data_IF_320833999993
#
_entry.id   IF_320833999993
#
_cell.length_a   1.000
_cell.length_b   1.000
_cell.length_c   1.000
_cell.angle_alpha   90.00
_cell.angle_beta   90.00
_cell.angle_gamma   90.00
#
_symmetry.space_group_name_H-M   'P 1'
#
loop_
_entity.id
_entity.type
_entity.pdbx_description
1 polymer ?
#
# COMPACT_ATOMS: atom_id res chain seq x y z
N UNK A 1 26.86 -7.25 35.94
CA UNK A 1 25.94 -6.80 35.51
C UNK A 1 25.59 -4.95 34.89
N UNK A 2 25.31 -4.86 33.96
CA UNK A 2 25.53 -3.34 33.65
C UNK A 2 24.73 -1.79 33.93
N UNK A 3 24.87 -1.63 35.11
CA UNK A 3 24.13 -0.44 35.55
C UNK A 3 23.88 1.09 34.59
N UNK A 4 24.13 0.90 34.03
CA UNK A 4 23.88 1.66 32.54
C UNK A 4 22.89 1.47 31.73
N UNK A 5 23.25 0.25 31.38
CA UNK A 5 21.92 -0.59 30.17
C UNK A 5 20.58 -0.53 31.36
N UNK A 6 20.66 -0.75 32.22
CA UNK A 6 19.28 -0.60 33.28
C UNK A 6 18.56 0.94 33.36
N UNK A 7 19.38 1.97 33.39
CA UNK A 7 19.47 3.16 33.60
C UNK A 7 18.77 3.90 32.05
N UNK A 8 19.56 3.56 31.16
CA UNK A 8 19.20 3.91 29.83
C UNK A 8 17.86 3.06 29.53
N UNK A 9 17.54 1.88 29.27
CA UNK A 9 16.04 1.15 29.25
C UNK A 9 15.12 1.78 30.07
N UNK A 10 14.93 2.17 31.59
CA UNK A 10 14.25 2.73 31.82
C UNK A 10 14.35 4.17 31.72
N UNK A 11 15.06 5.29 31.03
CA UNK A 11 14.63 6.21 30.59
C UNK A 11 14.14 6.05 29.24
N UNK A 12 14.40 4.85 28.67
CA UNK A 12 13.80 4.73 27.22
C UNK A 12 12.66 3.92 27.53
N UNK A 13 12.16 3.81 28.80
CA UNK A 13 10.49 3.03 28.98
C UNK A 13 9.52 4.06 29.50
N UNK A 14 10.25 5.43 29.79
CA UNK A 14 9.51 6.53 30.63
C UNK A 14 8.93 7.30 29.28
N UNK A 15 9.77 7.79 28.46
CA UNK A 15 9.59 8.29 27.22
C UNK A 15 8.19 8.26 26.12
N UNK A 16 7.11 9.19 26.72
CA UNK A 16 5.60 8.48 26.42
C UNK A 16 6.10 8.71 24.39
N UNK A 17 7.07 9.14 23.75
CA UNK A 17 7.31 8.31 22.55
C UNK A 17 6.96 7.45 21.95
N UNK A 18 8.04 6.79 22.56
CA UNK A 18 8.62 5.77 22.47
C UNK A 18 7.41 4.18 23.17
N UNK A 19 6.80 4.92 24.54
CA UNK A 19 5.82 3.71 24.41
C UNK A 19 4.33 3.69 23.04
N UNK A 20 4.59 5.16 22.75
CA UNK A 20 2.94 5.64 21.92
C UNK A 20 3.19 4.78 20.45
N UNK A 21 5.13 4.97 20.36
CA UNK A 21 5.46 4.24 19.16
C UNK A 21 5.55 2.93 18.94
N UNK A 22 5.64 2.23 19.98
CA UNK A 22 5.55 1.07 20.58
C UNK A 22 4.04 0.30 20.42
N UNK A 23 3.22 1.18 20.85
CA UNK A 23 1.47 0.76 20.86
C UNK A 23 1.15 0.55 19.04
N UNK A 24 1.80 2.24 18.35
CA UNK A 24 1.26 1.77 16.82
C UNK A 24 2.00 1.27 15.90
N UNK A 25 3.18 0.83 16.17
CA UNK A 25 3.81 -0.50 15.47
C UNK A 25 3.34 -2.07 15.82
N UNK A 26 3.23 -2.44 17.44
CA UNK A 26 2.44 -3.01 17.62
C UNK A 26 0.83 -3.87 17.10
N UNK A 27 0.19 -2.34 17.12
CA UNK A 27 -1.27 -2.43 16.81
C UNK A 27 -1.39 -2.44 15.17
N UNK A 28 -0.31 -1.89 14.20
CA UNK A 28 -0.35 -2.00 12.49
C UNK A 28 0.85 -3.25 12.69
N UNK A 29 1.35 -4.05 13.07
CA UNK A 29 2.17 -4.87 12.79
C UNK A 29 1.23 -6.47 12.97
N UNK A 30 0.09 -6.47 14.29
CA UNK A 30 -0.94 -7.21 14.07
C UNK A 30 -1.88 -6.87 13.32
N UNK A 31 -2.58 -5.81 12.53
CA UNK A 31 -3.17 -5.95 11.54
C UNK A 31 -2.22 -6.12 10.25
N UNK A 32 -1.26 -5.96 9.93
CA UNK A 32 -0.34 -6.60 8.97
C UNK A 32 -0.91 -8.09 9.37
N UNK A 33 -0.31 -8.83 9.94
CA UNK A 33 -0.29 -10.58 10.14
C UNK A 33 -1.80 -11.03 10.19
N UNK A 34 -3.02 -10.49 10.42
CA UNK A 34 -3.95 -11.12 10.51
C UNK A 34 -4.79 -11.17 8.82
N UNK A 35 -4.18 -10.44 8.20
CA UNK A 35 -4.64 -10.80 6.52
C UNK A 35 -3.03 -11.97 6.26
N UNK A 36 -2.35 -12.17 6.52
CA UNK A 36 -1.66 -13.29 6.39
C UNK A 36 -2.14 -14.63 6.97
N UNK A 37 -2.23 -14.76 7.93
CA UNK A 37 -2.89 -15.57 8.63
C UNK A 37 -3.96 -16.48 8.17
N UNK A 38 -5.12 -15.39 7.61
CA UNK A 38 -6.50 -15.72 7.12
C UNK A 38 -6.34 -16.58 5.82
N UNK A 39 -5.23 -16.26 5.24
CA UNK A 39 -5.02 -16.24 3.52
C UNK A 39 -5.11 -18.20 3.60
N UNK A 40 -4.89 -18.91 4.29
CA UNK A 40 -4.93 -20.43 4.20
C UNK A 40 -6.19 -20.65 4.48
N UNK A 41 -6.74 -20.23 4.68
CA UNK A 41 -8.73 -20.56 5.17
C UNK A 41 -9.08 -19.92 4.24
N UNK A 42 -8.89 -18.95 3.74
CA UNK A 42 -9.88 -18.34 2.61
C UNK A 42 -9.69 -18.78 1.34
N UNK A 43 -8.48 -19.91 1.11
CA UNK A 43 -7.66 -20.58 -0.36
C UNK A 43 -8.93 -21.55 0.04
N UNK A 44 -8.65 -22.16 1.10
CA UNK A 44 -9.69 -23.50 0.85
C UNK A 44 -11.43 -23.43 1.49
N UNK A 45 -11.54 -22.01 1.11
CA UNK A 45 -13.05 -21.50 1.09
C UNK A 45 -13.55 -21.14 -0.11
N UNK A 46 -13.05 -21.00 -0.71
CA UNK A 46 -12.73 -19.80 -2.13
C UNK A 46 -12.04 -20.30 -3.21
N UNK A 47 -12.65 -20.31 -4.79
CA UNK A 47 -12.28 -20.46 -5.36
C UNK A 47 -11.12 -19.57 -6.12
N UNK A 48 -9.92 -19.93 -7.21
CA UNK A 48 -9.52 -18.92 -7.74
C UNK A 48 -9.79 -17.81 -8.15
N UNK A 49 -10.75 -17.91 -9.10
CA UNK A 49 -11.36 -17.00 -10.16
C UNK A 49 -12.53 -16.05 -9.03
N UNK A 50 -13.08 -16.60 -7.91
CA UNK A 50 -13.40 -15.75 -6.83
C UNK A 50 -12.60 -14.49 -6.05
N UNK A 51 -11.27 -14.96 -5.64
CA UNK A 51 -9.96 -14.45 -5.21
C UNK A 51 -9.58 -13.29 -6.49
N UNK A 52 -10.23 -13.68 -7.52
CA UNK A 52 -9.69 -13.12 -8.89
C UNK A 52 -10.80 -11.49 -8.80
N UNK A 53 -11.96 -11.87 -8.84
CA UNK A 53 -12.78 -10.68 -8.77
C UNK A 53 -12.45 -9.97 -7.80
N UNK A 54 -12.13 -10.52 -6.29
CA UNK A 54 -11.66 -9.53 -5.24
C UNK A 54 -10.85 -8.84 -5.28
N UNK A 55 -9.69 -9.18 -5.88
CA UNK A 55 -8.63 -8.89 -6.61
C UNK A 55 -8.70 -7.34 -7.32
N UNK A 56 -9.68 -7.25 -8.55
CA UNK A 56 -10.47 -6.48 -9.16
C UNK A 56 -10.97 -5.60 -8.31
N UNK A 57 -11.74 -5.70 -7.11
CA UNK A 57 -12.63 -4.89 -6.66
C UNK A 57 -11.86 -4.03 -5.84
N UNK A 58 -10.93 -4.80 -5.29
CA UNK A 58 -9.73 -3.87 -4.56
C UNK A 58 -9.14 -3.21 -5.37
N UNK A 59 -8.81 -3.84 -5.95
CA UNK A 59 -7.80 -3.13 -7.24
C UNK A 59 -8.65 -1.41 -7.50
N UNK A 60 -9.77 -1.62 -7.84
CA UNK A 60 -10.69 0.05 -8.09
C UNK A 60 -11.00 0.52 -7.03
N UNK A 61 -10.98 -0.25 -5.78
CA UNK A 61 -11.04 0.45 -4.36
C UNK A 61 -9.72 1.21 -4.11
N UNK A 62 -8.78 0.59 -4.22
CA UNK A 62 -7.76 0.78 -3.94
C UNK A 62 -7.19 2.23 -5.00
N UNK A 63 -7.37 2.46 -6.04
CA UNK A 63 -7.55 3.82 -7.08
C UNK A 63 -7.90 4.81 -6.95
N UNK A 64 -9.47 4.17 -6.59
CA UNK A 64 -10.68 5.65 -6.45
C UNK A 64 -10.30 5.96 -4.63
N UNK A 65 -10.06 5.12 -3.62
CA UNK A 65 -9.45 5.09 -1.99
C UNK A 65 -8.55 6.19 -2.02
N UNK A 66 -7.29 6.22 -2.87
CA UNK A 66 -5.91 6.96 -2.96
C UNK A 66 -6.43 8.77 -2.92
N UNK A 67 -7.56 8.66 -3.48
CA UNK A 67 -7.32 10.31 -3.97
C UNK A 67 -9.36 10.87 -3.19
N UNK A 68 -9.68 9.72 -2.38
CA UNK A 68 -10.97 10.36 -1.90
C UNK A 68 -10.77 11.51 -1.24
N UNK A 69 -10.42 11.54 -0.14
CA UNK A 69 -10.19 13.15 0.60
C UNK A 69 -9.28 14.28 -0.16
N UNK A 70 -8.70 13.69 -1.26
CA UNK A 70 -8.05 14.93 -2.13
C UNK A 70 -6.37 15.16 -1.54
N UNK A 71 -6.11 14.00 -0.64
CA UNK A 71 -4.78 14.08 -0.40
C UNK A 71 -4.75 15.25 1.10
N UNK A 72 -5.67 15.62 1.47
CA UNK A 72 -5.63 16.83 2.35
C UNK A 72 -5.68 16.30 3.41
N UNK A 73 -5.80 14.83 3.85
CA UNK A 73 -5.37 14.56 4.78
C UNK A 73 -4.39 14.48 5.75
N UNK A 74 -3.08 14.12 4.72
CA UNK A 74 -1.96 14.21 5.03
C UNK A 74 -1.34 16.01 5.38
N UNK A 75 -2.10 16.73 4.89
CA UNK A 75 -1.86 18.69 5.60
C UNK A 75 -2.20 18.38 7.08
N UNK A 76 -3.04 17.38 7.53
CA UNK A 76 -3.88 17.43 9.39
C UNK A 76 -2.80 18.21 9.98
N UNK A 77 -2.01 16.99 10.34
CA UNK A 77 -0.56 17.20 11.16
C UNK A 77 0.44 18.42 11.03
N UNK A 78 0.28 19.34 9.85
CA UNK A 78 1.31 20.01 9.86
C UNK A 78 1.35 21.30 9.94
N UNK A 79 -0.46 22.08 10.35
CA UNK A 79 -0.38 23.57 11.09
C UNK A 79 -0.42 23.46 12.50
N UNK A 80 0.10 24.37 12.66
CA UNK A 80 0.30 24.57 14.64
C UNK A 80 -0.99 24.67 14.85
N UNK A 81 -2.13 25.33 14.36
CA UNK A 81 -3.25 26.23 14.74
C UNK A 81 -4.00 24.48 14.43
N UNK A 82 -4.64 24.26 15.93
CA UNK A 82 -5.50 23.43 15.92
C UNK A 82 -7.09 24.01 14.79
N UNK A 83 -7.03 25.20 14.36
CA UNK A 83 -8.23 25.11 13.72
C UNK A 83 -8.08 25.34 12.33
N UNK A 84 -6.51 25.09 11.43
CA UNK A 84 -6.25 24.47 10.61
C UNK A 84 -6.44 23.35 10.43
N UNK A 85 -5.99 22.49 11.19
CA UNK A 85 -5.98 21.24 10.99
C UNK A 85 -6.96 20.83 11.21
N UNK A 86 -8.61 21.32 11.61
CA UNK A 86 -9.68 21.03 11.84
C UNK A 86 -10.29 21.05 10.94
N UNK A 87 -9.87 21.93 9.98
CA UNK A 87 -10.33 22.28 8.64
C UNK A 87 -9.57 21.98 7.31
N UNK A 88 -9.03 20.90 8.05
CA UNK A 88 -7.97 20.01 6.82
C UNK A 88 -9.41 19.03 6.79
N UNK A 89 -9.64 18.52 8.72
CA UNK A 89 -10.34 17.15 8.40
C UNK A 89 -11.61 17.34 8.17
N UNK A 90 -12.14 18.63 8.31
CA UNK A 90 -13.66 18.89 7.46
C UNK A 90 -13.56 18.76 5.98
N UNK A 91 -12.30 19.13 5.64
CA UNK A 91 -12.14 19.31 3.58
C UNK A 91 -12.50 17.87 3.32
N UNK A 92 -11.18 16.94 4.01
CA UNK A 92 -10.78 15.60 3.59
C UNK A 92 -12.22 14.88 3.63
N UNK A 93 -12.73 15.34 4.18
CA UNK A 93 -14.23 14.32 4.99
C UNK A 93 -15.15 14.76 4.03
N UNK A 94 -15.62 15.79 3.77
CA UNK A 94 -16.61 16.69 2.70
C UNK A 94 -15.91 16.30 1.04
N UNK A 95 -14.52 16.23 1.24
CA UNK A 95 -13.99 15.63 -0.50
C UNK A 95 -13.82 13.81 -0.42
N UNK A 96 -14.17 13.41 0.91
CA UNK A 96 -14.10 11.86 0.43
C UNK A 96 -15.75 11.66 0.14
N UNK A 97 -16.98 12.43 0.65
CA UNK A 97 -18.35 11.78 0.77
C UNK A 97 -18.94 12.45 -0.90
N UNK A 98 -18.33 13.89 -1.81
CA UNK A 98 -18.46 13.87 -2.63
C UNK A 98 -17.71 12.64 -3.26
N UNK A 99 -16.28 12.42 -3.59
CA UNK A 99 -15.74 11.78 -4.01
C UNK A 99 -16.37 10.06 -4.42
N UNK A 100 -17.30 9.69 -3.13
CA UNK A 100 -18.31 8.70 -3.14
C UNK A 100 -19.29 8.81 -3.70
N UNK A 101 -20.24 10.21 -3.77
CA UNK A 101 -21.41 10.50 -4.38
C UNK A 101 -20.92 10.47 -5.83
N UNK A 102 -19.82 11.07 -6.40
CA UNK A 102 -19.33 11.17 -7.94
C UNK A 102 -19.18 9.97 -8.59
N UNK A 103 -18.81 9.00 -7.38
CA UNK A 103 -18.50 7.24 -8.07
C UNK A 103 -19.83 6.26 -7.91
N UNK A 104 -21.11 6.71 -6.74
CA UNK A 104 -22.10 6.07 -7.09
C UNK A 104 -22.84 6.10 -8.43
N UNK A 105 -22.41 7.67 -9.25
CA UNK A 105 -23.32 8.25 -9.77
C UNK A 105 -22.61 7.35 -11.05
N UNK A 106 -21.44 6.84 -11.13
CA UNK A 106 -20.30 6.80 -11.98
C UNK A 106 -21.02 4.92 -12.02
N UNK A 107 -20.88 4.36 -11.25
CA UNK A 107 -21.74 2.96 -11.05
C UNK A 107 -23.09 2.55 -11.27
N UNK A 108 -23.85 3.68 -11.25
CA UNK A 108 -25.61 4.02 -11.45
C UNK A 108 -24.53 3.73 -13.45
N UNK A 109 -24.24 4.47 -13.72
CA UNK A 109 -25.18 4.80 -15.36
C UNK A 109 -23.66 4.23 -16.34
N UNK A 110 -22.50 3.64 -15.60
CA UNK A 110 -21.28 3.08 -16.23
C UNK A 110 -20.71 1.45 -15.24
N UNK A 111 -21.85 1.03 -14.33
CA UNK A 111 -21.33 -0.61 -13.99
C UNK A 111 -21.31 -1.57 -14.68
N UNK A 112 -22.66 -1.55 -15.59
CA UNK A 112 -22.37 -2.98 -15.91
C UNK A 112 -21.90 -2.62 -17.53
N UNK A 113 -21.58 -1.33 -18.04
CA UNK A 113 -20.49 -1.24 -19.12
C UNK A 113 -19.01 -1.52 -18.64
N UNK A 114 -18.70 -1.26 -17.62
CA UNK A 114 -17.60 -1.15 -16.65
C UNK A 114 -16.85 -2.64 -17.01
N UNK A 115 -18.06 -3.35 -15.78
CA UNK A 115 -18.07 -5.12 -15.63
C UNK A 115 -17.91 -5.44 -16.93
N UNK A 116 -18.45 -5.42 -17.95
CA UNK A 116 -18.53 -6.21 -19.13
C UNK A 116 -16.78 -5.77 -19.82
N UNK A 117 -16.98 -4.44 -19.79
CA UNK A 117 -15.63 -4.25 -20.29
C UNK A 117 -14.04 -4.27 -19.76
N UNK A 118 -14.49 -5.07 -18.46
CA UNK A 118 -13.00 -5.84 -17.70
C UNK A 118 -13.47 -7.02 -17.76
N UNK A 119 -14.50 -7.84 -18.35
CA UNK A 119 -14.46 -9.12 -18.54
C UNK A 119 -14.78 -9.95 -17.36
N UNK A 120 -15.62 -9.34 -16.62
CA UNK A 120 -15.54 -9.45 -14.62
C UNK A 120 -17.23 -9.34 -14.47
N UNK A 121 -18.34 -10.13 -14.92
CA UNK A 121 -19.89 -10.08 -15.15
C UNK A 121 -19.93 -10.39 -13.48
N UNK A 122 -19.44 -10.57 -12.99
CA UNK A 122 -19.50 -11.50 -11.33
C UNK A 122 -19.25 -10.27 -10.44
N UNK A 123 -18.65 -9.06 -11.10
CA UNK A 123 -18.22 -8.35 -9.96
C UNK A 123 -19.28 -6.75 -10.08
N UNK A 124 -20.36 -7.06 -11.18
CA UNK A 124 -21.54 -5.77 -11.80
C UNK A 124 -22.09 -5.53 -10.57
N UNK A 125 -22.66 -6.97 -9.30
CA UNK A 125 -23.57 -6.78 -8.44
C UNK A 125 -22.74 -6.00 -6.83
N UNK A 126 -21.80 -5.63 -7.26
CA UNK A 126 -20.92 -6.06 -5.79
C UNK A 126 -20.47 -4.12 -6.18
N UNK A 127 -20.42 -3.70 -7.60
CA UNK A 127 -19.94 -2.36 -7.79
C UNK A 127 -20.53 -1.11 -6.96
N UNK A 128 -21.34 -1.68 -6.34
CA UNK A 128 -22.64 -0.79 -5.54
C UNK A 128 -21.76 -0.34 -4.16
N UNK A 129 -21.08 -1.48 -4.00
CA UNK A 129 -20.23 -1.21 -2.48
C UNK A 129 -19.18 -0.54 -2.59
N UNK A 130 -18.18 0.04 -3.69
CA UNK A 130 -17.30 0.12 -4.54
C UNK A 130 -17.78 1.87 -3.56
N UNK A 131 -18.79 2.85 -3.95
CA UNK A 131 -18.76 4.23 -3.37
C UNK A 131 -18.75 4.57 -1.85
N UNK A 132 -19.13 3.16 -0.93
CA UNK A 132 -18.88 3.57 0.68
C UNK A 132 -18.27 2.91 0.63
N UNK A 133 -17.13 1.84 0.38
CA UNK A 133 -16.52 1.70 0.58
C UNK A 133 -14.95 2.52 0.70
N UNK A 134 -15.43 3.35 -0.37
CA UNK A 134 -14.18 4.70 -1.11
C UNK A 134 -14.23 5.53 0.14
N UNK A 135 -15.27 6.15 0.24
CA UNK A 135 -16.00 7.00 1.45
C UNK A 135 -15.57 6.96 2.88
N UNK A 136 -15.65 5.56 3.40
CA UNK A 136 -15.54 5.09 4.64
C UNK A 136 -13.95 5.12 4.71
N UNK A 137 -12.93 4.35 3.28
CA UNK A 137 -11.89 4.96 3.64
C UNK A 137 -11.14 6.03 3.86
N UNK A 138 -11.95 7.28 2.58
CA UNK A 138 -11.34 8.69 3.24
C UNK A 138 -11.61 9.02 4.51
N UNK A 139 -12.51 8.79 5.00
CA UNK A 139 -13.31 9.46 6.49
C UNK A 139 -11.84 8.59 7.07
N UNK A 140 -11.83 7.39 7.41
CA UNK A 140 -11.03 6.61 7.88
C UNK A 140 -9.49 7.23 7.83
N UNK A 141 -8.98 7.45 6.79
CA UNK A 141 -7.80 8.60 6.70
C UNK A 141 -7.96 9.59 7.60
N UNK A 142 -8.70 10.41 6.80
CA UNK A 142 -9.12 11.77 7.86
C UNK A 142 -8.87 11.59 9.26
N UNK A 143 -9.98 11.06 9.64
CA UNK A 143 -9.63 10.62 10.93
C UNK A 143 -8.59 10.40 11.82
N UNK A 144 -7.80 9.27 11.25
CA UNK A 144 -6.57 8.56 11.58
C UNK A 144 -5.38 9.45 11.69
N UNK A 145 -5.33 10.51 10.58
CA UNK A 145 -4.63 11.37 10.81
C UNK A 145 -4.86 12.62 11.98
N UNK A 146 -6.01 12.92 11.90
CA UNK A 146 -6.71 13.69 13.32
C UNK A 146 -6.37 13.00 14.37
N UNK A 147 -7.01 11.68 14.70
CA UNK A 147 -6.09 11.24 16.12
C UNK A 147 -4.79 11.08 16.41
N UNK A 148 -4.36 11.12 15.62
CA UNK A 148 -2.28 11.11 15.49
C UNK A 148 -1.96 12.49 15.37
N UNK A 149 -2.63 13.48 15.40
CA UNK A 149 -2.33 14.98 15.57
C UNK A 149 -2.74 14.60 17.04
N UNK A 150 -4.06 14.52 17.25
CA UNK A 150 -4.62 14.23 18.96
C UNK A 150 -3.77 13.24 19.89
N UNK A 151 -2.44 12.90 19.27
CA UNK A 151 -1.44 11.59 20.28
C UNK A 151 -2.72 10.51 20.46
N UNK A 152 -3.68 10.40 19.39
CA UNK A 152 -4.28 8.90 20.17
C UNK A 152 -4.09 7.83 19.41
N UNK A 153 -3.28 7.02 19.55
CA UNK A 153 -2.09 6.30 18.85
C UNK A 153 -3.23 5.00 19.00
N UNK A 154 -3.53 4.27 20.37
CA UNK A 154 -4.38 3.26 20.53
C UNK A 154 -4.98 2.93 19.62
N UNK A 155 -6.44 4.27 19.07
CA UNK A 155 -7.73 4.72 18.87
C UNK A 155 -7.25 3.99 17.64
N UNK A 156 -6.54 4.62 16.80
CA UNK A 156 -5.75 4.08 15.16
C UNK A 156 -5.39 2.53 15.25
N UNK A 157 -4.31 2.26 16.65
CA UNK A 157 -3.81 1.04 16.09
C UNK A 157 -5.65 0.03 16.53
N UNK A 158 -6.36 0.26 17.53
CA UNK A 158 -7.44 -0.26 17.28
C UNK A 158 -8.41 -0.35 16.12
N UNK A 159 -8.32 0.67 15.47
CA UNK A 159 -8.90 1.16 13.96
C UNK A 159 -8.05 0.27 13.04
N UNK A 160 -7.24 0.22 13.05
CA UNK A 160 -6.45 -1.34 12.02
C UNK A 160 -6.70 -2.63 12.20
N UNK A 161 -6.76 -2.79 13.68
CA UNK A 161 -6.86 -4.44 14.09
C UNK A 161 -8.54 -4.56 13.51
N UNK A 162 -9.16 -3.51 14.14
CA UNK A 162 -10.60 -3.61 13.63
C UNK A 162 -10.67 -3.79 12.27
N UNK A 163 -10.48 -3.39 11.34
CA UNK A 163 -10.18 -2.98 10.18
C UNK A 163 -10.06 -4.71 9.56
N UNK A 164 -8.93 -5.23 10.17
CA UNK A 164 -8.53 -6.51 9.05
C UNK A 164 -9.16 -7.82 9.76
N UNK A 165 -9.40 -7.41 11.41
CA UNK A 165 -9.78 -8.90 11.77
C UNK A 165 -11.76 -8.64 11.73
N UNK A 166 -12.91 -7.49 11.07
CA UNK A 166 -13.68 -7.89 10.89
C UNK A 166 -13.86 -8.26 9.20
N UNK A 167 -12.80 -7.63 8.66
CA UNK A 167 -12.56 -8.25 7.41
C UNK A 167 -12.38 -10.10 7.30
N UNK A 168 -11.94 -10.56 7.69
CA UNK A 168 -10.94 -11.68 8.12
C UNK A 168 -12.58 -13.01 8.95
N UNK A 169 -12.67 -12.08 9.83
CA UNK A 169 -14.21 -12.63 10.73
C UNK A 169 -14.84 -13.11 9.40
N UNK A 170 -15.71 -11.83 8.49
CA UNK A 170 -17.21 -12.09 7.96
C UNK A 170 -16.79 -12.72 6.58
N UNK A 171 -15.18 -12.70 5.95
CA UNK A 171 -14.95 -13.04 5.14
C UNK A 171 -14.86 -14.90 5.38
N UNK A 172 -14.35 -14.93 6.15
CA UNK A 172 -14.21 -16.70 6.68
C UNK A 172 -15.99 -17.42 6.95
N UNK A 173 -16.39 -16.90 7.41
CA UNK A 173 -18.06 -17.12 7.74
C UNK A 173 -19.23 -16.74 6.57
N UNK A 174 -18.93 -16.05 5.98
CA UNK A 174 -19.07 -16.14 4.37
C UNK A 174 -19.00 -17.20 3.38
N UNK A 175 -17.38 -17.64 3.40
CA UNK A 175 -16.95 -18.49 2.74
C UNK A 175 -17.62 -20.03 3.61
N UNK A 176 -17.90 -20.33 4.29
CA UNK A 176 -18.71 -21.32 5.34
C UNK A 176 -19.81 -21.25 5.20
N UNK A 177 -20.15 -19.92 4.94
CA UNK A 177 -21.91 -19.92 4.33
C UNK A 177 -22.57 -19.85 2.87
N UNK A 178 -21.15 -20.59 2.18
CA UNK A 178 -20.93 -20.26 0.56
C UNK A 178 -21.62 -19.13 -0.10
N UNK A 179 -21.54 -17.97 0.57
CA UNK A 179 -21.56 -16.87 -0.40
C UNK A 179 -20.81 -16.39 -1.64
N UNK A 180 -20.01 -16.94 -1.86
CA UNK A 180 -19.04 -17.27 -2.71
C UNK A 180 -18.25 -15.88 -2.99
N UNK A 181 -18.45 -14.92 -3.72
CA UNK A 181 -17.36 -13.72 -3.80
C UNK A 181 -18.14 -12.51 -3.22
N UNK A 182 -19.55 -12.57 -2.96
CA UNK A 182 -20.34 -12.04 -1.78
C UNK A 182 -19.60 -12.08 -0.70
N UNK A 183 -19.09 -12.94 0.14
CA UNK A 183 -18.57 -13.50 1.62
C UNK A 183 -17.36 -12.74 1.34
N UNK A 184 -15.94 -12.80 -0.02
CA UNK A 184 -14.86 -12.03 0.04
C UNK A 184 -15.49 -10.12 0.08
N UNK A 185 -15.97 -9.41 -0.53
CA UNK A 185 -16.53 -8.14 -1.13
C UNK A 185 -16.65 -7.44 0.32
N UNK A 186 -18.13 -8.59 0.75
CA UNK A 186 -18.86 -7.70 1.70
C UNK A 186 -18.15 -7.95 2.96
N UNK A 187 -17.38 -8.83 2.94
CA UNK A 187 -16.07 -8.78 4.14
C UNK A 187 -15.53 -7.55 4.17
N UNK A 188 -14.61 -7.34 2.88
CA UNK A 188 -14.08 -5.66 2.70
C UNK A 188 -14.21 -4.57 3.05
N UNK A 189 -15.47 -4.76 2.68
CA UNK A 189 -16.26 -3.45 2.90
C UNK A 189 -16.77 -3.14 4.56
N UNK A 190 -17.81 -4.27 5.25
CA UNK A 190 -17.70 -4.15 6.22
C UNK A 190 -15.93 -3.60 7.33
N UNK A 191 -15.45 -4.52 6.88
CA UNK A 191 -13.78 -4.36 7.70
C UNK A 191 -13.79 -2.76 7.18
N UNK A 192 -13.68 -2.07 6.44
CA UNK A 192 -13.72 -0.94 6.08
C UNK A 192 -14.63 0.46 6.92
N UNK A 193 -15.50 -0.10 7.21
CA UNK A 193 -16.96 0.83 7.62
C UNK A 193 -16.54 0.91 8.81
N UNK A 194 -16.43 -0.65 9.65
CA UNK A 194 -16.49 -0.26 10.66
C UNK A 194 -15.37 0.10 11.38
N UNK A 195 -14.42 0.25 10.67
CA UNK A 195 -12.84 0.68 10.80
C UNK A 195 -13.14 2.21 10.96
N UNK A 196 -13.99 2.86 10.25
CA UNK A 196 -14.39 4.34 10.23
C UNK A 196 -15.08 4.46 11.37
N UNK A 197 -16.34 4.18 11.28
CA UNK A 197 -17.16 4.56 12.73
C UNK A 197 -16.27 4.04 13.72
N UNK A 198 -15.28 3.19 13.85
CA UNK A 198 -14.51 3.51 15.13
C UNK A 198 -13.29 4.53 15.68
N UNK A 199 -13.37 4.98 14.42
CA UNK A 199 -12.22 6.24 14.36
C UNK A 199 -13.08 7.66 14.74
N UNK A 200 -14.40 7.64 14.56
CA UNK A 200 -15.27 8.28 13.56
C UNK A 200 -15.42 8.83 15.62
N UNK A 201 -16.22 7.63 16.55
CA UNK A 201 -16.84 7.54 17.39
C UNK A 201 -15.41 7.64 18.23
N UNK A 202 -14.25 7.20 18.29
CA UNK A 202 -13.05 7.75 19.29
C UNK A 202 -13.08 9.00 19.08
N UNK A 203 -12.89 9.93 18.32
CA UNK A 203 -12.83 10.95 18.08
C UNK A 203 -13.75 11.60 18.85
N UNK A 204 -14.70 11.46 18.81
CA UNK A 204 -16.03 12.16 19.41
C UNK A 204 -15.72 11.95 21.16
N UNK A 205 -15.08 11.04 21.14
CA UNK A 205 -15.04 10.43 22.71
C UNK A 205 -13.82 10.94 23.51
N UNK A 206 -12.77 10.94 22.51
CA UNK A 206 -11.30 11.18 23.26
C UNK A 206 -11.23 12.41 22.77
N UNK A 207 -11.28 13.61 21.96
CA UNK A 207 -10.81 14.55 21.34
C UNK A 207 -11.83 15.25 20.48
N UNK A 208 -13.29 15.53 21.58
CA UNK A 208 -14.23 16.56 20.98
C UNK A 208 -14.03 18.04 20.75
N UNK A 209 -13.13 18.07 21.63
CA UNK A 209 -12.71 19.68 21.05
C UNK A 209 -12.12 20.05 19.87
N UNK A 210 -11.45 18.98 18.97
CA UNK A 210 -10.61 19.21 18.27
C UNK A 210 -11.79 19.47 16.84
N UNK A 211 -13.26 19.04 17.04
CA UNK A 211 -14.48 19.10 16.07
C UNK A 211 -15.25 20.23 16.46
N UNK A 212 -14.88 21.45 16.98
CA UNK A 212 -15.45 22.79 17.08
C UNK A 212 -16.18 23.19 15.43
N UNK A 213 -16.23 24.63 15.56
CA UNK A 213 -17.16 25.17 14.31
C UNK A 213 -15.77 25.34 13.58
N UNK A 214 -16.64 25.20 12.45
CA UNK A 214 -16.13 25.62 11.05
C UNK A 214 -16.06 26.27 10.21
N UNK A 215 -16.10 27.75 9.78
CA UNK A 215 -16.50 28.91 8.92
C UNK A 215 -16.29 28.54 7.23
N UNK A 216 -17.19 28.84 6.45
CA UNK A 216 -17.21 28.82 5.05
C UNK A 216 -15.72 29.23 4.20
N UNK A 217 -15.08 30.02 4.93
CA UNK A 217 -14.71 31.55 4.63
C UNK A 217 -12.78 31.01 5.19
N UNK A 218 -13.28 30.30 6.28
CA UNK A 218 -11.80 29.84 6.56
C UNK A 218 -11.48 28.49 5.97
N UNK A 219 -12.37 27.56 5.59
CA UNK A 219 -12.43 26.64 4.67
C UNK A 219 -11.59 26.93 3.75
N UNK A 220 -11.72 27.65 2.94
CA UNK A 220 -11.44 28.16 1.52
C UNK A 220 -10.13 28.69 1.75
N UNK A 221 -9.97 29.84 2.69
CA UNK A 221 -8.62 30.01 3.27
C UNK A 221 -7.72 29.00 3.53
N UNK A 222 -7.97 27.86 3.96
CA UNK A 222 -6.98 26.73 4.15
C UNK A 222 -7.23 25.79 3.13
N UNK A 223 -7.87 25.98 2.22
CA UNK A 223 -8.15 24.52 0.92
C UNK A 223 -7.17 25.77 0.14
N UNK A 224 -7.19 26.15 -0.01
CA UNK A 224 -5.70 27.00 -1.19
C UNK A 224 -4.66 27.09 -0.56
N UNK A 225 -4.44 27.40 0.82
CA UNK A 225 -2.94 27.51 1.51
C UNK A 225 -2.64 25.84 1.41
N UNK A 226 -3.10 24.87 1.57
CA UNK A 226 -3.06 23.18 1.20
C UNK A 226 -2.91 23.15 0.00
N UNK A 227 -2.86 23.63 -1.11
CA UNK A 227 -3.75 23.57 -2.41
C UNK A 227 -2.53 22.81 -3.33
N UNK A 228 -1.39 22.88 -2.64
CA UNK A 228 -0.19 21.64 -3.01
C UNK A 228 -0.77 19.87 -3.08
N UNK A 229 -1.34 19.62 -2.14
CA UNK A 229 -1.98 18.32 -1.61
C UNK A 229 -2.44 17.68 -2.89
N UNK A 230 -3.95 18.46 -3.39
CA UNK A 230 -4.44 18.00 -4.45
C UNK A 230 -3.96 18.32 -5.69
N UNK A 231 -3.12 19.84 -5.68
CA UNK A 231 -2.38 19.59 -7.03
C UNK A 231 -1.29 18.68 -7.36
N UNK A 232 -0.36 18.12 -6.55
CA UNK A 232 0.97 17.56 -7.05
C UNK A 232 0.88 16.40 -6.28
N UNK A 233 0.47 15.88 -5.33
CA UNK A 233 0.35 15.03 -4.21
C UNK A 233 -0.48 14.00 -4.70
N UNK A 234 -1.46 14.60 -5.14
CA UNK A 234 -3.06 13.24 -5.35
C UNK A 234 -2.79 12.90 -7.16
N UNK A 235 -2.46 13.48 -8.27
CA UNK A 235 -1.55 12.79 -9.01
C UNK A 235 -0.90 11.79 -8.98
N UNK A 236 0.13 12.40 -8.30
CA UNK A 236 1.31 11.44 -8.23
C UNK A 236 0.65 10.09 -7.41
N UNK A 237 -0.11 10.23 -6.48
CA UNK A 237 -0.80 8.82 -5.73
C UNK A 237 -1.18 8.28 -6.54
N UNK A 238 -2.26 8.68 -7.69
CA UNK A 238 -3.33 8.24 -8.72
C UNK A 238 -2.42 7.50 -9.32
N UNK A 239 -1.42 8.17 -9.92
CA UNK A 239 -0.85 6.92 -11.36
C UNK A 239 0.05 5.94 -10.53
N UNK A 240 0.50 6.30 -9.29
CA UNK A 240 1.64 5.02 -8.41
C UNK A 240 0.52 3.44 -8.04
N UNK A 241 -1.07 4.03 -8.05
CA UNK A 241 -1.67 3.73 -7.26
C UNK A 241 -2.59 2.89 -8.66
N UNK A 242 -3.07 3.32 -9.92
CA UNK A 242 -3.10 2.65 -10.69
C UNK A 242 -1.78 1.74 -11.51
N UNK A 243 -0.56 2.21 -11.17
CA UNK A 243 0.56 0.90 -11.91
C UNK A 243 0.84 0.11 -11.02
N UNK A 244 0.34 0.27 -9.55
CA UNK A 244 0.16 -0.85 -9.20
C UNK A 244 -0.58 -1.89 -8.90
N UNK A 245 -1.90 -1.53 -9.38
CA UNK A 245 -2.95 -2.43 -9.54
C UNK A 245 -3.13 -2.60 -10.49
N UNK A 246 -2.85 -1.61 -11.96
CA UNK A 246 -3.58 -2.33 -13.49
C UNK A 246 -3.05 -3.54 -13.81
N UNK A 247 -2.03 -4.41 -13.57
CA UNK A 247 -1.80 -5.74 -13.76
C UNK A 247 -2.85 -6.85 -13.88
N UNK A 248 -3.38 -6.22 -12.34
CA UNK A 248 -4.70 -7.47 -11.61
C UNK A 248 -5.85 -7.05 -12.82
N UNK A 249 -6.02 -6.09 -13.18
CA UNK A 249 -7.28 -5.31 -13.96
C UNK A 249 -7.05 -5.87 -15.54
N UNK A 250 -5.58 -5.58 -16.17
CA UNK A 250 -5.51 -6.48 -17.03
C UNK A 250 -5.46 -7.96 -17.01
N UNK A 251 -5.16 -8.46 -16.50
CA UNK A 251 -4.89 -10.19 -16.46
C UNK A 251 -6.36 -10.66 -16.53
N UNK A 252 -7.40 -9.73 -15.55
CA UNK A 252 -8.89 -10.10 -14.89
C UNK A 252 -9.80 -10.16 -16.91
N UNK A 253 -8.90 -8.68 -17.12
CA UNK A 253 -9.84 -8.21 -18.93
C UNK A 253 -9.40 -9.27 -19.54
N UNK A 254 -8.56 -9.65 -20.09
CA UNK A 254 -7.74 -10.21 -21.18
C UNK A 254 -7.85 -11.43 -21.26
N UNK A 255 -7.87 -12.30 -19.99
CA UNK A 255 -7.40 -13.49 -19.73
C UNK A 255 -8.58 -14.00 -19.07
N UNK A 256 -7.75 -14.43 -17.79
CA UNK A 256 -9.66 -15.19 -16.44
C UNK A 256 -9.06 -14.41 -15.46
N UNK A 257 -10.57 -14.97 -14.81
CA UNK A 257 -10.40 -14.49 -13.18
C UNK A 257 -9.56 -15.24 -12.39
N UNK A 258 -9.63 -16.42 -12.65
CA UNK A 258 -8.57 -17.24 -12.09
C UNK A 258 -7.08 -16.79 -12.02
N UNK A 259 -7.05 -16.83 -13.20
CA UNK A 259 -5.92 -16.06 -13.59
C UNK A 259 -5.38 -14.67 -12.77
N UNK A 260 -6.22 -13.73 -13.22
CA UNK A 260 -5.85 -13.16 -11.94
C UNK A 260 -6.11 -12.93 -10.39
N UNK A 261 -6.47 -14.39 -9.96
CA UNK A 261 -6.75 -14.63 -8.22
C UNK A 261 -5.44 -15.36 -8.28
N UNK A 262 -5.10 -16.16 -9.06
CA UNK A 262 -3.35 -16.50 -8.72
C UNK A 262 -2.22 -15.74 -8.62
N UNK A 263 -2.34 -14.56 -9.78
CA UNK A 263 -1.51 -13.25 -9.91
C UNK A 263 -1.93 -12.49 -8.69
N UNK A 264 -2.59 -12.30 -8.33
CA UNK A 264 -2.65 -11.59 -6.74
C UNK A 264 -2.40 -12.32 -5.43
N UNK A 265 -2.31 -13.38 -5.50
CA UNK A 265 -2.11 -14.22 -4.36
C UNK A 265 -0.51 -14.09 -4.40
N UNK A 266 -0.26 -14.61 -5.49
CA UNK A 266 1.04 -14.66 -6.00
C UNK A 266 2.11 -13.55 -5.68
N UNK A 267 1.39 -12.58 -5.94
CA UNK A 267 2.07 -10.75 -5.81
C UNK A 267 2.18 -10.22 -4.14
N UNK A 268 0.92 -10.55 -3.65
CA UNK A 268 0.67 -10.59 -2.36
C UNK A 268 1.55 -11.23 -1.23
N UNK A 269 2.19 -12.46 -1.37
CA UNK A 269 2.78 -13.14 -0.78
C UNK A 269 3.74 -12.82 -1.09
N UNK A 270 4.49 -12.43 -1.88
CA UNK A 270 5.69 -12.55 -2.41
C UNK A 270 6.49 -10.74 -1.83
N UNK A 271 5.30 -10.23 -1.80
CA UNK A 271 5.97 -8.71 -1.58
C UNK A 271 5.47 -7.99 -0.11
N UNK A 272 4.73 -8.97 0.58
CA UNK A 272 4.56 -9.18 2.30
C UNK A 272 5.87 -8.62 2.71
N UNK A 273 6.97 -9.43 2.85
CA UNK A 273 8.07 -9.00 2.90
C UNK A 273 9.14 -8.04 3.18
N UNK A 274 8.67 -7.93 1.67
CA UNK A 274 9.15 -6.27 0.90
C UNK A 274 8.71 -5.35 2.10
N UNK A 275 7.61 -4.69 2.48
CA UNK A 275 6.41 -3.95 2.89
C UNK A 275 7.02 -4.20 4.39
N UNK A 276 6.92 -4.95 4.99
CA UNK A 276 7.49 -5.47 6.15
C UNK A 276 8.84 -4.44 6.13
N UNK A 277 9.65 -5.04 5.77
CA UNK A 277 11.13 -4.47 5.79
C UNK A 277 11.17 -2.96 5.37
N UNK A 278 11.06 -3.04 4.30
CA UNK A 278 11.03 -1.08 3.94
C UNK A 278 10.19 -0.38 5.31
N UNK A 279 8.99 -0.67 5.75
CA UNK A 279 8.75 0.04 6.81
C UNK A 279 9.68 0.87 7.63
N UNK A 280 10.55 -0.79 8.13
CA UNK A 280 11.32 -0.60 9.84
C UNK A 280 12.72 0.06 8.92
N UNK A 281 12.95 -0.13 7.68
CA UNK A 281 14.70 0.27 7.65
C UNK A 281 14.69 1.74 6.80
N UNK A 282 13.96 1.84 5.97
CA UNK A 282 13.57 3.03 5.51
C UNK A 282 13.87 4.33 6.06
N UNK A 283 12.84 4.85 7.31
CA UNK A 283 13.50 6.08 7.99
C UNK A 283 14.58 5.80 8.81
N UNK A 284 15.57 4.98 8.90
CA UNK A 284 16.91 4.57 10.07
C UNK A 284 17.83 4.72 8.51
N UNK A 285 18.07 3.91 7.73
CA UNK A 285 18.38 4.63 6.64
C UNK A 285 18.61 5.65 5.65
N UNK A 286 17.60 6.37 5.54
CA UNK A 286 17.68 7.79 5.40
C UNK A 286 18.20 8.83 6.36
N UNK A 287 17.89 8.53 7.32
CA UNK A 287 18.98 9.55 8.25
C UNK A 287 20.21 9.24 8.03
N UNK A 288 20.72 7.98 8.58
CA UNK A 288 21.85 7.51 8.16
C UNK A 288 22.88 7.88 7.52
N UNK A 289 21.76 7.72 6.37
CA UNK A 289 22.54 8.31 4.77
C UNK A 289 22.55 9.82 4.84
N UNK A 290 21.69 10.84 5.23
CA UNK A 290 22.35 11.86 5.73
C UNK A 290 23.23 12.52 6.57
N UNK A 291 23.42 11.89 7.53
CA UNK A 291 24.58 12.07 8.41
C UNK A 291 25.99 11.69 7.78
N UNK A 292 25.95 10.54 7.19
CA UNK A 292 27.28 10.23 6.11
C UNK A 292 27.30 11.56 5.11
N UNK A 293 26.48 11.66 4.57
CA UNK A 293 26.49 12.84 3.90
C UNK A 293 27.03 13.89 4.22
N UNK A 294 26.72 14.75 5.07
CA UNK A 294 27.41 15.89 6.08
C UNK A 294 28.61 15.58 6.72
N UNK A 295 28.99 14.03 6.94
CA UNK A 295 30.42 13.84 7.43
C UNK A 295 31.22 13.59 6.44
N UNK A 296 30.76 13.84 5.29
CA UNK A 296 32.01 13.72 4.36
C UNK A 296 32.55 12.52 3.83
N UNK A 297 31.84 10.90 4.67
CA UNK A 297 32.10 10.25 4.05
C UNK A 297 31.64 9.45 2.96
N UNK A 298 32.77 8.50 2.37
CA UNK A 298 32.08 7.55 0.87
C UNK A 298 30.50 7.22 1.20
N UNK A 299 29.42 7.84 0.66
CA UNK A 299 28.47 7.45 0.53
C UNK A 299 27.99 6.42 -0.38
N UNK A 300 28.68 6.10 -1.38
CA UNK A 300 28.82 5.30 -2.48
C UNK A 300 29.53 3.50 -1.34
N UNK A 301 30.40 3.80 -1.48
CA UNK A 301 30.31 2.53 -0.16
C UNK A 301 29.28 2.15 0.98
N UNK A 302 28.67 2.84 1.58
CA UNK A 302 27.62 2.50 2.61
C UNK A 302 26.57 1.95 1.81
N UNK A 303 26.33 2.83 0.30
CA UNK A 303 25.36 2.10 -0.30
C UNK A 303 24.95 0.72 -0.03
N UNK A 304 26.77 0.31 -1.03
CA UNK A 304 26.88 -0.85 -1.65
C UNK A 304 26.91 -2.01 -0.66
N UNK A 305 27.29 -1.69 0.90
CA UNK A 305 27.24 -2.12 1.99
C UNK A 305 26.09 -2.59 2.40
N UNK A 306 25.16 -1.81 2.16
CA UNK A 306 23.46 -2.28 2.14
C UNK A 306 22.93 -2.63 2.09
N UNK A 307 22.89 -2.68 -0.04
CA UNK A 307 22.64 -3.60 -0.56
C UNK A 307 23.13 -5.08 -0.83
N UNK A 308 24.22 -4.98 -0.28
CA UNK A 308 25.18 -6.65 0.00
C UNK A 308 24.24 -7.24 1.27
N UNK A 309 24.28 -6.69 2.52
CA UNK A 309 23.65 -7.14 3.39
C UNK A 309 22.23 -7.36 3.11
N UNK A 310 21.00 -6.61 2.68
CA UNK A 310 19.93 -6.93 2.49
C UNK A 310 19.88 -8.25 0.91
N UNK A 311 20.61 -8.06 -0.08
CA UNK A 311 20.95 -9.26 -0.77
C UNK A 311 21.20 -10.36 0.13
N UNK A 312 21.80 -10.08 0.96
CA UNK A 312 22.35 -11.63 1.52
C UNK A 312 21.28 -12.48 2.70
N UNK A 313 20.30 -10.91 3.41
CA UNK A 313 18.84 -11.54 4.28
C UNK A 313 17.72 -11.97 3.47
N UNK A 314 18.34 -11.68 1.51
CA UNK A 314 16.82 -11.67 1.28
C UNK A 314 17.17 -13.22 0.47
N UNK A 315 18.34 -13.79 0.28
CA UNK A 315 18.59 -14.87 -0.64
C UNK A 315 17.85 -16.04 0.02
N UNK A 316 17.83 -16.44 1.19
CA UNK A 316 17.42 -17.86 2.20
C UNK A 316 15.65 -17.68 1.66
N UNK A 317 14.71 -16.62 2.06
CA UNK A 317 13.84 -16.90 1.79
C UNK A 317 13.45 -16.65 0.09
N UNK A 318 13.68 -15.77 -0.06
CA UNK A 318 13.34 -15.67 -1.48
C UNK A 318 13.76 -16.89 -2.95
N UNK A 319 15.06 -17.29 -2.40
CA UNK A 319 15.61 -18.67 -2.86
C UNK A 319 14.81 -19.69 -2.22
N UNK A 320 13.98 -19.53 -1.03
CA UNK A 320 12.99 -21.20 -0.93
C UNK A 320 12.32 -20.90 -1.88
N UNK A 321 11.39 -19.60 -1.62
CA UNK A 321 10.56 -19.50 -2.90
C UNK A 321 10.27 -19.80 -4.27
N UNK A 322 11.55 -19.47 -5.18
CA UNK A 322 11.99 -19.59 -6.13
C UNK A 322 12.36 -21.29 -6.08
N UNK A 323 13.06 -21.83 -5.88
CA UNK A 323 12.83 -23.26 -5.65
C UNK A 323 11.61 -24.09 -5.42
N UNK A 324 11.34 -24.06 -4.11
CA UNK A 324 10.12 -24.35 -3.66
C UNK A 324 8.69 -23.92 -4.07
N UNK A 325 8.26 -23.34 -4.58
CA UNK A 325 7.65 -22.17 -4.65
C UNK A 325 6.06 -23.14 -4.75
N UNK A 326 5.85 -24.05 -5.86
CA UNK A 326 4.69 -24.77 -6.27
C UNK A 326 4.39 -25.53 -4.96
N UNK A 327 5.41 -26.05 -4.47
CA UNK A 327 5.21 -27.31 -3.55
C UNK A 327 5.12 -26.25 -2.18
N UNK A 328 5.57 -25.00 -1.64
CA UNK A 328 5.31 -24.25 -0.90
C UNK A 328 3.95 -23.89 -0.94
N UNK A 329 3.27 -22.95 -1.99
CA UNK A 329 1.81 -22.77 -2.03
C UNK A 329 0.92 -24.17 -2.16
N UNK A 330 1.00 -24.89 -2.74
CA UNK A 330 0.25 -26.06 -2.86
C UNK A 330 -0.06 -26.62 -1.44
N UNK A 331 1.10 -26.47 -0.58
CA UNK A 331 1.07 -27.08 1.40
C UNK A 331 0.33 -25.65 1.87
N UNK A 332 0.51 -24.81 1.58
CA UNK A 332 0.19 -23.67 2.63
C UNK A 332 -1.47 -23.63 2.25
N UNK A 333 -1.57 -23.15 0.78
CA UNK A 333 -2.77 -22.65 0.09
C UNK A 333 -4.14 -23.84 -0.12
N UNK A 334 -3.31 -25.14 -0.38
CA UNK A 334 -3.97 -25.80 -0.95
C UNK A 334 -3.58 -26.73 -2.43
N UNK A 335 -3.73 -28.09 -3.14
CA UNK A 335 -3.72 -28.17 -4.24
C UNK A 335 -3.92 -27.35 -5.33
N UNK A 336 -5.17 -26.91 -5.44
CA UNK A 336 -6.13 -25.86 -6.45
C UNK A 336 -4.55 -24.43 -6.72
N UNK A 337 -3.52 -24.07 -5.80
CA UNK A 337 -3.66 -23.00 -5.44
C UNK A 337 -1.82 -23.21 -6.08
N UNK A 338 -1.11 -24.69 -6.28
CA UNK A 338 0.34 -24.72 -6.86
C UNK A 338 0.49 -24.05 -7.81
N UNK A 339 -0.15 -23.66 -9.12
CA UNK A 339 0.15 -22.37 -10.02
C UNK A 339 0.44 -21.37 -9.32
N UNK A 340 -0.05 -20.95 -8.73
CA UNK A 340 0.09 -19.80 -7.58
C UNK A 340 2.00 -19.78 -7.17
N UNK A 341 2.38 -20.77 -7.19
CA UNK A 341 3.85 -21.07 -6.66
C UNK A 341 4.78 -21.18 -8.12
N UNK A 342 4.15 -21.47 -9.39
CA UNK A 342 4.76 -21.06 -10.68
C UNK A 342 4.86 -19.50 -11.18
N UNK A 343 4.02 -18.45 -10.64
CA UNK A 343 3.68 -17.47 -10.76
C UNK A 343 4.91 -16.63 -9.91
N UNK A 344 4.99 -16.98 -8.91
CA UNK A 344 6.02 -16.71 -7.64
C UNK A 344 7.15 -17.02 -8.26
N UNK A 345 7.54 -18.05 -8.56
CA UNK A 345 9.05 -18.28 -9.13
C UNK A 345 8.89 -17.39 -10.82
N UNK A 346 8.23 -16.78 -11.25
CA UNK A 346 8.48 -15.80 -12.32
C UNK A 346 8.71 -14.69 -11.73
N UNK A 347 8.40 -14.33 -10.37
CA UNK A 347 8.01 -12.71 -10.16
C UNK A 347 9.17 -12.32 -9.30
N UNK A 348 9.88 -14.05 -8.34
CA UNK A 348 10.83 -13.59 -7.63
C UNK A 348 12.04 -12.76 -7.67
N UNK A 349 12.90 -12.80 -8.89
CA UNK A 349 13.94 -12.12 -9.09
C UNK A 349 13.67 -10.70 -9.33
N UNK A 350 11.86 -9.91 -9.49
CA UNK A 350 11.69 -8.79 -9.75
C UNK A 350 11.51 -8.66 -8.19
N UNK A 351 10.66 -9.22 -7.21
CA UNK A 351 10.45 -8.75 -6.27
C UNK A 351 11.57 -8.89 -4.84
N UNK A 352 12.23 -9.86 -5.41
CA UNK A 352 13.81 -10.04 -4.98
C UNK A 352 14.69 -8.30 -4.50
N UNK A 353 14.77 -8.05 -6.01
CA UNK A 353 15.34 -6.43 -6.56
C UNK A 353 14.81 -5.69 -5.66
N UNK A 354 13.61 -5.25 -5.48
CA UNK A 354 12.78 -4.59 -5.07
C UNK A 354 13.06 -4.38 -3.96
N UNK A 355 13.15 -5.77 -3.21
CA UNK A 355 13.40 -6.11 -1.85
C UNK A 355 15.03 -5.14 -1.26
N UNK A 356 15.74 -5.51 -2.29
CA UNK A 356 16.87 -4.63 -1.72
C UNK A 356 17.11 -3.18 -2.12
N UNK A 357 16.56 -2.77 -3.36
CA UNK A 357 16.38 -1.47 -3.65
C UNK A 357 15.59 -0.59 -3.28
N UNK A 358 14.63 -1.35 -2.19
CA UNK A 358 13.78 -0.24 -1.39
C UNK A 358 14.13 0.84 -0.26
N UNK A 359 15.59 0.37 0.27
CA UNK A 359 16.00 1.12 1.36
C UNK A 359 16.71 2.41 0.34
N UNK A 360 17.12 2.41 -0.48
CA UNK A 360 17.43 3.33 -1.35
C UNK A 360 16.33 4.59 -2.25
N UNK A 361 15.24 3.97 -1.98
CA UNK A 361 14.52 5.57 -2.76
C UNK A 361 14.86 6.65 -2.11
N UNK A 362 15.11 6.82 -1.12
CA UNK A 362 15.34 8.22 -0.71
C UNK A 362 16.93 8.62 -1.17
N UNK A 363 18.05 8.37 -2.08
CA UNK A 363 19.07 8.71 -2.32
C UNK A 363 18.23 9.54 -3.30
N UNK A 364 17.67 9.96 -4.10
CA UNK A 364 17.08 10.97 -5.03
C UNK A 364 16.22 12.51 -4.47
N UNK A 365 15.88 11.56 -3.11
CA UNK A 365 15.53 13.07 -2.27
C UNK A 365 17.39 13.76 -1.60
N UNK A 366 17.83 12.97 -1.52
CA UNK A 366 18.94 13.13 -0.72
C UNK A 366 20.04 14.04 -1.73
N UNK A 367 20.15 13.94 -2.80
CA UNK A 367 20.64 14.60 -4.10
C UNK A 367 19.72 15.70 -5.27
N UNK A 368 19.11 16.06 -4.71
CA UNK A 368 17.28 16.86 -5.40
C UNK A 368 17.63 16.27 -6.59
N UNK A 369 17.20 14.78 -6.87
CA UNK A 369 16.76 14.75 -8.06
C UNK A 369 15.23 14.34 -8.09
N UNK A 370 14.39 14.43 -7.45
CA UNK A 370 13.36 13.86 -7.57
C UNK A 370 12.43 14.36 -8.99
N UNK A 371 12.69 15.08 -9.50
CA UNK A 371 12.06 14.98 -10.86
C UNK A 371 12.52 13.72 -12.01
N UNK A 372 14.01 13.70 -11.66
CA UNK A 372 14.43 12.51 -13.17
C UNK A 372 13.97 11.41 -12.46
N UNK A 373 13.79 10.90 -10.92
CA UNK A 373 13.13 9.87 -10.22
C UNK A 373 11.69 9.55 -10.57
N UNK A 374 11.05 10.67 -10.60
CA UNK A 374 9.68 10.52 -11.62
C UNK A 374 9.85 10.00 -12.74
N UNK A 375 10.31 10.53 -13.42
CA UNK A 375 10.26 10.48 -14.92
C UNK A 375 10.80 9.09 -15.07
N UNK A 376 11.51 8.79 -14.70
CA UNK A 376 12.14 7.09 -14.33
C UNK A 376 10.92 6.49 -13.77
N UNK A 377 9.92 6.70 -12.89
CA UNK A 377 9.17 5.68 -12.46
C UNK A 377 8.03 5.84 -13.55
N UNK A 378 7.70 6.65 -14.46
CA UNK A 378 6.56 7.08 -15.16
C UNK A 378 6.81 6.19 -16.49
N UNK A 379 8.12 6.19 -16.96
CA UNK A 379 8.87 4.96 -17.94
C UNK A 379 8.45 3.94 -17.78
N UNK A 380 9.54 3.21 -16.16
CA UNK A 380 8.96 2.29 -15.70
C UNK A 380 7.64 1.34 -15.93
N UNK A 381 6.71 2.51 -15.24
CA UNK A 381 5.08 2.14 -15.58
C UNK A 381 4.96 1.84 -17.00
N UNK A 382 5.26 2.55 -18.04
CA UNK A 382 5.02 2.37 -19.67
C UNK A 382 5.65 1.15 -19.92
N UNK A 383 7.07 1.07 -19.20
CA UNK A 383 7.38 -0.37 -20.02
C UNK A 383 7.36 -1.50 -19.86
N UNK A 384 6.41 -1.55 -18.22
CA UNK A 384 5.52 -2.78 -17.63
C UNK A 384 4.60 -2.49 -18.41
N UNK A 385 3.72 -1.87 -18.61
CA UNK A 385 2.40 -2.08 -19.16
C UNK A 385 2.71 -2.69 -20.90
N UNK A 386 3.09 -2.15 -21.15
CA UNK A 386 3.48 -2.59 -23.05
C UNK A 386 4.30 -3.93 -22.86
N UNK A 387 4.82 -4.67 -22.03
CA UNK A 387 5.18 -5.79 -21.75
C UNK A 387 3.84 -6.79 -21.48
N UNK A 388 2.98 -6.31 -20.99
CA UNK A 388 1.65 -7.47 -20.48
C UNK A 388 1.18 -7.06 -21.69
N UNK A 389 0.95 -6.03 -22.41
CA UNK A 389 0.14 -5.80 -23.49
C UNK A 389 0.98 -6.57 -24.99
N UNK A 390 2.29 -7.06 -24.89
CA UNK A 390 2.76 -8.05 -25.70
C UNK A 390 2.33 -9.62 -24.89
N UNK A 391 2.27 -9.80 -24.28
CA UNK A 391 2.00 -11.06 -24.28
C UNK A 391 -0.07 -11.11 -24.09
N UNK A 392 -0.65 -10.35 -24.06
CA UNK A 392 -1.94 -9.98 -24.14
C UNK A 392 -2.34 -10.66 -25.98
N UNK A 393 -1.67 -9.86 -26.52
CA UNK A 393 -1.38 -9.74 -28.30
C UNK A 393 -1.06 -10.94 -28.67
N UNK A 394 -0.15 -11.74 -27.84
CA UNK A 394 -0.11 -13.22 -28.11
C UNK A 394 -1.15 -13.85 -27.83
N UNK A 395 -1.84 -14.01 -27.07
CA UNK A 395 -2.56 -14.35 -26.23
C UNK A 395 -2.04 -15.57 -25.29
N UNK A 396 -0.95 -14.87 -24.92
CA UNK A 396 0.12 -15.91 -23.57
C UNK A 396 0.07 -15.09 -22.24
N UNK A 397 -0.51 -15.84 -21.45
CA UNK A 397 -0.41 -14.81 -20.19
C UNK A 397 0.95 -15.21 -19.54
N UNK A 398 1.85 -16.38 -19.56
CA UNK A 398 2.91 -16.52 -19.32
C UNK A 398 4.00 -15.68 -20.00
N UNK A 399 3.60 -15.34 -21.02
CA UNK A 399 5.04 -14.12 -21.86
C UNK A 399 4.37 -12.82 -20.98
N UNK A 400 2.90 -12.03 -20.96
CA UNK A 400 2.68 -11.12 -19.91
C UNK A 400 3.39 -10.91 -18.80
N UNK A 401 3.89 -12.21 -17.76
CA UNK A 401 3.98 -12.74 -16.49
C UNK A 401 5.53 -12.68 -16.60
N UNK A 402 6.17 -13.30 -17.50
CA UNK A 402 7.32 -13.70 -17.60
C UNK A 402 8.46 -12.01 -18.39
N UNK A 403 7.59 -10.92 -19.02
CA UNK A 403 7.73 -9.51 -19.69
C UNK A 403 7.75 -8.69 -18.43
N UNK A 404 6.51 -8.92 -17.83
CA UNK A 404 6.96 -8.05 -16.52
C UNK A 404 7.57 -8.24 -16.07
N UNK A 405 8.11 -9.26 -15.18
CA UNK A 405 8.89 -9.64 -14.17
C UNK A 405 10.72 -8.85 -15.13
N UNK A 406 10.38 -9.52 -16.38
CA UNK A 406 11.82 -9.35 -16.82
C UNK A 406 12.21 -7.55 -16.81
N UNK A 407 11.44 -7.00 -17.38
CA UNK A 407 11.36 -5.42 -17.44
C UNK A 407 11.12 -4.89 -16.38
N UNK A 408 11.17 -5.71 -15.36
CA UNK A 408 11.17 -4.92 -13.65
C UNK A 408 12.39 -5.50 -13.19
N UNK A 409 13.54 -6.23 -13.51
CA UNK A 409 14.25 -6.61 -13.38
C UNK A 409 15.18 -5.84 -13.50
N UNK A 410 15.43 -5.70 -14.82
CA UNK A 410 15.94 -4.62 -16.18
C UNK A 410 16.15 -3.33 -15.42
N UNK A 411 15.05 -2.69 -15.16
CA UNK A 411 14.58 -1.25 -14.79
C UNK A 411 15.32 -1.12 -12.98
N UNK A 412 14.94 -1.96 -12.08
CA UNK A 412 15.89 -2.25 -10.87
C UNK A 412 16.90 -2.16 -11.03
N UNK A 413 17.94 -2.95 -12.10
CA UNK A 413 19.39 -2.63 -12.46
C UNK A 413 19.97 -1.34 -12.47
N UNK A 414 19.10 -0.71 -13.47
CA UNK A 414 19.51 1.05 -13.78
C UNK A 414 19.06 1.36 -12.90
N UNK A 415 18.17 1.95 -12.09
CA UNK A 415 17.76 2.51 -10.99
C UNK A 415 19.15 2.37 -9.55
N UNK A 416 19.44 0.81 -9.69
CA UNK A 416 21.01 0.88 -8.90
C UNK A 416 22.31 1.27 -9.38
N UNK A 417 22.52 0.85 -10.89
CA UNK A 417 23.36 2.09 -11.15
C UNK A 417 23.24 3.25 -11.47
N UNK A 418 22.01 4.18 -10.84
CA UNK A 418 21.91 5.24 -11.30
C UNK A 418 22.05 6.02 -9.84
N UNK A 419 21.39 4.90 -9.00
CA UNK A 419 21.83 5.36 -7.75
C UNK A 419 23.34 5.64 -6.85
N UNK A 420 23.66 4.62 -7.24
CA UNK A 420 25.56 4.64 -7.06
C UNK A 420 26.04 5.69 -7.74
N UNK A 421 25.28 5.95 -9.26
CA UNK A 421 26.30 7.30 -9.97
C UNK A 421 26.18 8.64 -9.34
N UNK A 422 24.75 8.80 -8.85
CA UNK A 422 24.38 9.84 -8.14
C UNK A 422 25.76 10.31 -6.51
N UNK A 423 25.85 8.88 -5.88
CA UNK A 423 26.83 8.83 -4.98
C UNK A 423 28.20 9.10 -5.34
N UNK A 424 28.69 9.61 -6.16
CA UNK A 424 29.60 9.53 -6.91
C UNK A 424 30.22 11.08 -7.42
N UNK A 425 28.84 11.85 -8.10
CA UNK A 425 28.77 13.05 -8.09
C UNK A 425 28.56 13.60 -7.43
N UNK A 426 28.09 13.39 -6.10
CA UNK A 426 28.15 14.24 -4.76
C UNK A 426 29.25 14.09 -3.84
N UNK A 427 30.58 13.44 -4.66
CA UNK A 427 31.33 13.64 -3.71
C UNK A 427 32.46 14.58 -4.94
N UNK A 428 32.59 15.37 -5.98
CA UNK A 428 33.16 15.66 -6.90
C UNK A 428 32.49 17.40 -6.60
N UNK A 429 31.82 18.15 -5.80
CA UNK A 429 31.50 19.09 -5.92
C UNK A 429 31.16 20.36 -6.98
N UNK A 430 30.46 19.80 -8.04
CA UNK A 430 30.31 20.58 -8.80
C UNK A 430 29.00 20.55 -9.04
N UNK A 431 28.50 22.01 -9.42
CA UNK A 431 27.31 22.73 -9.80
C UNK A 431 26.19 21.71 -10.70
#
# INVERSE_FOLDING_TARGET
>A
MFPWLTSTLKRFRSSEFIRNSAVMMTGTGIAQIIPVLIIPVLTRLYAPGEIGILAAFISLFTIFSVIAGGRYEFGIIMPESDRSGRNLLYLSGTLSVISGLILAFLVVFFGGPVASAVNAPLLEPWLWLLPVTVTAQGLFMAFSFALNRNKQYRSIAAGKVSQTGTTAVVQTLGGISGWGVGGLIIGKAAGVIISAGWLISAMLRRAPRFLGRVKPDELKKTAAEFISYPKYNAPHALVTSISGNLPVILFITFFTDAIAGFYAMAFRASYAPVQIVSAAVGQVFGKRLAEKKHEGANVRAYVIKVLLHFAAIGIVPFGLLFLAGPAVFGFILGADWTVTGDYVRILIPYVYLTFITQPLSYIPLLYDRQKTAFILFLISVLVRILAIFTGIWLDLFMVSLILYSATGVLILLYHIYWYLSLCDTGATGDD
#
